data_IF_664871073223
#
_entry.id   IF_664871073223
#
_cell.length_a   1.000
_cell.length_b   1.000
_cell.length_c   1.000
_cell.angle_alpha   90.00
_cell.angle_beta   90.00
_cell.angle_gamma   90.00
#
_symmetry.space_group_name_H-M   'P 1'
#
loop_
_entity.id
_entity.type
_entity.pdbx_description
1 polymer ?
#
# COMPACT_ATOMS: atom_id res chain seq x y z
N UNK A 1 27.87 18.90 10.35
CA UNK A 1 27.04 18.43 9.97
C UNK A 1 27.36 17.07 9.30
N UNK A 2 26.91 15.52 10.20
CA UNK A 2 26.81 14.22 9.00
C UNK A 2 25.99 14.38 7.89
N UNK A 3 26.20 14.35 6.74
CA UNK A 3 25.67 14.55 5.76
C UNK A 3 24.86 13.05 5.31
N UNK A 4 23.07 13.35 5.58
CA UNK A 4 22.08 12.63 6.07
C UNK A 4 22.31 12.28 4.47
N UNK A 5 21.91 10.54 4.67
CA UNK A 5 21.62 9.51 3.38
C UNK A 5 20.33 9.15 3.15
N UNK A 6 19.73 8.82 2.18
CA UNK A 6 19.03 8.37 1.37
C UNK A 6 18.90 6.72 1.51
N UNK A 7 17.78 5.48 1.72
CA UNK A 7 17.22 4.27 1.58
C UNK A 7 16.99 4.28 0.42
N UNK A 8 16.94 3.40 -0.11
CA UNK A 8 16.38 2.77 -1.85
C UNK A 8 16.22 1.30 -0.95
N UNK A 9 14.75 0.64 -0.95
CA UNK A 9 14.35 -0.37 -0.59
C UNK A 9 14.20 -0.84 -2.09
N UNK A 10 13.99 -2.21 -2.61
CA UNK A 10 13.96 -2.91 -3.41
C UNK A 10 12.96 -4.02 -3.53
N UNK A 11 11.60 -3.89 -3.82
CA UNK A 11 10.49 -5.00 -3.80
C UNK A 11 10.39 -5.75 -5.00
N UNK A 12 11.02 -4.95 -6.16
CA UNK A 12 10.34 -5.67 -7.48
C UNK A 12 9.33 -4.75 -8.25
N UNK A 13 8.56 -6.09 -8.70
CA UNK A 13 7.36 -5.20 -9.45
C UNK A 13 7.93 -4.92 -10.88
N UNK A 14 6.86 -4.10 -11.54
CA UNK A 14 6.85 -3.43 -13.26
C UNK A 14 7.99 -2.50 -13.46
N UNK A 15 7.77 -1.74 -12.61
CA UNK A 15 9.36 -0.96 -12.33
C UNK A 15 10.98 -1.41 -12.60
N UNK A 16 11.05 -2.46 -12.10
CA UNK A 16 12.11 -3.49 -12.37
C UNK A 16 11.79 -4.64 -13.20
N UNK A 17 10.69 -4.48 -14.22
CA UNK A 17 10.18 -5.07 -15.28
C UNK A 17 11.01 -5.37 -16.41
N UNK A 18 11.26 -6.37 -17.13
CA UNK A 18 11.78 -6.26 -18.50
C UNK A 18 11.27 -7.70 -19.41
N UNK A 19 10.90 -6.50 -20.46
CA UNK A 19 10.18 -7.06 -21.76
C UNK A 19 11.57 -7.59 -22.77
N UNK A 20 11.38 -8.29 -23.75
CA UNK A 20 12.15 -9.14 -24.58
C UNK A 20 12.04 -7.68 -25.91
N UNK A 21 10.90 -7.21 -25.89
CA UNK A 21 10.99 -6.28 -27.21
C UNK A 21 10.55 -5.02 -26.42
N UNK A 22 11.37 -4.17 -26.79
CA UNK A 22 10.95 -2.31 -26.08
C UNK A 22 9.61 -1.89 -26.27
N UNK A 23 8.99 -2.28 -27.59
CA UNK A 23 7.83 -2.01 -27.63
C UNK A 23 6.45 -2.51 -27.20
N UNK A 24 6.83 -3.59 -26.60
CA UNK A 24 5.82 -4.10 -25.48
C UNK A 24 5.89 -4.19 -23.91
N UNK A 25 4.96 -3.46 -23.79
CA UNK A 25 4.52 -2.93 -22.02
C UNK A 25 3.64 -3.89 -21.67
N UNK A 26 3.22 -5.45 -22.58
CA UNK A 26 2.26 -5.92 -21.56
C UNK A 26 3.20 -7.50 -21.45
N UNK A 27 3.84 -8.16 -22.45
CA UNK A 27 4.64 -9.23 -22.34
C UNK A 27 6.12 -9.03 -21.86
N UNK A 28 5.91 -8.63 -20.53
CA UNK A 28 7.20 -7.92 -19.98
C UNK A 28 7.07 -9.03 -18.79
N UNK A 29 8.27 -9.84 -18.02
CA UNK A 29 8.33 -10.08 -16.64
C UNK A 29 8.99 -9.28 -15.58
N UNK A 30 7.53 -9.15 -14.72
CA UNK A 30 8.12 -8.00 -13.77
C UNK A 30 9.26 -8.32 -12.83
N UNK A 31 10.17 -7.50 -11.72
CA UNK A 31 11.09 -8.17 -10.64
C UNK A 31 12.45 -8.68 -11.38
N UNK A 32 12.49 -8.11 -12.49
CA UNK A 32 13.94 -8.51 -13.58
C UNK A 32 15.29 -7.87 -12.85
N UNK A 33 15.07 -6.78 -12.79
CA UNK A 33 16.19 -5.68 -12.56
C UNK A 33 16.08 -5.38 -10.86
N UNK A 34 17.56 -5.44 -10.40
CA UNK A 34 18.04 -5.00 -8.68
C UNK A 34 17.71 -3.81 -8.59
N UNK A 35 17.71 -3.16 -7.41
CA UNK A 35 17.39 -1.71 -7.05
C UNK A 35 18.39 -1.00 -7.61
N UNK A 36 20.00 -1.37 -7.82
CA UNK A 36 21.21 -0.78 -7.79
C UNK A 36 20.90 -0.39 -9.58
N UNK A 37 20.29 -1.54 -10.57
CA UNK A 37 20.37 -1.42 -11.49
C UNK A 37 19.00 -0.07 -11.78
N UNK A 38 18.21 0.14 -11.33
CA UNK A 38 17.20 1.23 -11.34
C UNK A 38 18.03 2.34 -10.81
N UNK A 39 18.59 2.37 -10.06
CA UNK A 39 19.72 4.14 -9.60
C UNK A 39 21.01 4.17 -10.95
N UNK A 40 21.53 3.31 -11.07
CA UNK A 40 22.39 3.42 -12.35
C UNK A 40 21.39 4.37 -13.65
N UNK A 41 20.35 3.68 -13.76
CA UNK A 41 19.42 3.97 -15.17
C UNK A 41 19.60 6.16 -14.67
N UNK A 42 19.65 6.22 -13.35
CA UNK A 42 18.92 7.44 -13.49
C UNK A 42 19.93 8.50 -12.59
N UNK A 43 21.42 7.52 -12.69
CA UNK A 43 23.19 8.29 -12.03
C UNK A 43 23.10 9.85 -12.14
N UNK A 44 23.22 10.51 -13.55
CA UNK A 44 23.51 11.81 -14.11
C UNK A 44 22.31 12.99 -13.78
N UNK A 45 21.09 12.15 -13.31
CA UNK A 45 20.04 13.29 -12.63
C UNK A 45 19.96 12.75 -11.07
N UNK A 46 20.81 12.54 -10.09
CA UNK A 46 20.36 11.79 -8.79
C UNK A 46 21.28 13.29 -8.08
N UNK A 47 20.60 13.38 -6.82
CA UNK A 47 20.43 14.09 -5.79
C UNK A 47 21.84 14.16 -5.02
N UNK A 48 22.80 15.47 -4.77
CA UNK A 48 23.92 15.83 -4.20
C UNK A 48 23.76 14.50 -2.88
N UNK A 49 22.98 14.17 -2.60
CA UNK A 49 23.10 12.93 -1.35
C UNK A 49 23.23 11.83 -1.52
N UNK A 50 24.04 10.98 -0.25
CA UNK A 50 24.16 9.50 -0.06
C UNK A 50 23.20 9.04 -0.46
N UNK A 51 23.06 7.90 -1.49
CA UNK A 51 21.93 6.86 -1.44
C UNK A 51 22.38 5.34 -1.00
N UNK A 52 21.95 4.63 -0.25
CA UNK A 52 22.23 3.70 0.32
C UNK A 52 20.97 3.00 -0.28
N UNK A 53 20.93 1.28 -1.13
CA UNK A 53 20.23 0.12 -1.49
C UNK A 53 20.28 -1.10 -0.96
N UNK A 54 18.89 -1.59 -0.78
CA UNK A 54 19.06 -2.78 -0.25
C UNK A 54 17.85 -3.33 -1.56
N UNK A 55 18.41 -4.77 -1.86
CA UNK A 55 16.83 -5.64 -1.82
C UNK A 55 16.23 -6.32 -0.99
N UNK A 56 14.98 -5.94 -0.60
CA UNK A 56 14.79 -6.63 0.76
C UNK A 56 13.39 -7.78 -0.19
N UNK A 57 13.23 -7.71 -1.27
CA UNK A 57 12.16 -8.88 -2.06
C UNK A 57 12.56 -8.50 -3.57
N UNK A 58 12.08 -9.50 -4.14
CA UNK A 58 12.27 -9.16 -5.92
C UNK A 58 11.13 -10.30 -6.65
N UNK A 59 9.71 -9.52 -6.60
CA UNK A 59 8.46 -9.84 -6.39
C UNK A 59 7.53 -9.28 -7.47
N UNK A 60 6.55 -9.96 -8.31
CA UNK A 60 5.47 -9.39 -9.05
C UNK A 60 4.36 -9.26 -7.63
N UNK A 61 3.79 -7.56 -7.84
CA UNK A 61 3.06 -6.95 -6.02
C UNK A 61 1.87 -7.95 -6.53
N UNK A 62 1.72 -8.62 -7.42
CA UNK A 62 -0.15 -9.48 -7.86
C UNK A 62 0.10 -10.84 -6.25
N UNK A 63 1.64 -10.65 -6.15
CA UNK A 63 1.95 -12.13 -5.24
C UNK A 63 2.48 -12.12 -3.89
N UNK A 64 2.27 -10.41 -3.51
CA UNK A 64 2.63 -9.86 -2.59
C UNK A 64 1.37 -10.64 -0.97
N UNK A 65 2.59 -10.89 -0.06
CA UNK A 65 2.37 -11.73 1.09
C UNK A 65 2.00 -10.90 2.05
N UNK A 66 1.34 -11.68 3.42
CA UNK A 66 1.60 -10.56 4.40
C UNK A 66 2.98 -10.93 5.46
N UNK A 67 3.66 -11.52 4.65
CA UNK A 67 4.79 -12.20 5.37
C UNK A 67 6.01 -10.97 4.20
N UNK A 68 6.00 -10.88 3.65
CA UNK A 68 6.31 -10.20 2.77
C UNK A 68 6.39 -8.46 3.04
N UNK A 69 4.99 -8.41 3.48
CA UNK A 69 4.70 -7.00 4.09
C UNK A 69 5.92 -6.72 5.54
N UNK A 70 5.42 -7.51 6.42
CA UNK A 70 6.42 -7.88 7.61
C UNK A 70 7.79 -7.48 7.77
N UNK A 71 8.44 -8.28 6.67
CA UNK A 71 9.85 -7.87 6.34
C UNK A 71 10.18 -6.72 5.56
N UNK A 72 8.78 -5.87 4.89
CA UNK A 72 9.38 -4.54 4.22
C UNK A 72 9.10 -3.70 5.39
N UNK A 73 8.15 -3.54 6.33
CA UNK A 73 7.98 -2.88 7.70
C UNK A 73 9.62 -3.09 8.53
N UNK A 74 9.70 -4.14 8.62
CA UNK A 74 10.93 -4.65 9.72
C UNK A 74 12.25 -3.58 9.07
N UNK A 75 12.70 -3.46 7.41
CA UNK A 75 13.30 -2.97 7.09
C UNK A 75 13.81 -1.75 7.04
N UNK A 76 12.31 -0.89 7.00
CA UNK A 76 12.17 0.45 7.14
C UNK A 76 11.85 0.83 8.15
N UNK A 77 11.48 0.44 9.73
CA UNK A 77 12.18 0.60 10.67
C UNK A 77 13.30 0.47 11.52
N UNK A 78 13.76 -0.64 10.75
CA UNK A 78 15.56 -0.71 11.05
C UNK A 78 16.33 0.87 10.08
N UNK A 79 16.09 1.14 8.79
CA UNK A 79 16.12 2.52 8.76
C UNK A 79 16.13 3.88 9.26
N UNK A 80 15.08 3.63 9.55
CA UNK A 80 14.35 5.11 9.84
C UNK A 80 15.06 5.08 11.35
N UNK A 81 15.21 3.95 12.42
CA UNK A 81 16.19 4.36 13.53
C UNK A 81 17.27 4.90 13.64
N UNK A 82 17.88 5.17 12.35
CA UNK A 82 18.99 5.51 12.35
C UNK A 82 19.28 7.34 12.11
N UNK A 83 19.81 7.62 12.85
CA UNK A 83 19.83 9.49 13.14
C UNK A 83 20.49 9.88 11.51
N UNK A 84 21.00 8.75 11.08
CA UNK A 84 22.03 9.21 9.47
C UNK A 84 21.16 9.09 8.50
N UNK A 85 19.86 8.21 8.29
CA UNK A 85 18.64 8.66 7.91
C UNK A 85 17.36 9.42 7.37
N UNK A 86 17.69 10.14 6.56
CA UNK A 86 16.62 11.18 6.62
C UNK A 86 15.28 10.31 5.92
N UNK A 87 15.44 9.65 4.71
CA UNK A 87 13.94 9.03 4.09
C UNK A 87 14.23 7.72 3.53
N UNK A 88 13.45 6.89 3.34
CA UNK A 88 13.45 5.59 2.87
C UNK A 88 12.75 5.84 1.17
N UNK A 89 13.14 4.97 0.44
CA UNK A 89 12.06 4.97 -0.54
C UNK A 89 12.15 3.73 -1.07
N UNK A 90 10.64 3.43 -1.30
CA UNK A 90 10.65 1.76 -1.83
C UNK A 90 9.83 1.62 -3.35
N UNK A 91 11.09 1.01 -4.15
CA UNK A 91 10.47 0.39 -5.27
C UNK A 91 9.51 -0.54 -5.36
N UNK A 92 8.38 -0.21 -6.54
CA UNK A 92 7.20 -1.49 -5.69
C UNK A 92 6.95 -1.52 -6.97
N UNK A 93 5.90 -2.82 -7.34
CA UNK A 93 4.81 -2.50 -8.51
C UNK A 93 3.42 -2.19 -8.36
N UNK A 94 2.86 -1.91 -8.88
CA UNK A 94 1.27 -1.44 -9.14
C UNK A 94 0.30 -1.57 -8.55
N UNK A 95 0.17 -3.41 -8.84
CA UNK A 95 -1.02 -4.05 -8.25
C UNK A 95 -1.64 -3.76 -6.76
N UNK A 96 -0.55 -4.35 -5.64
CA UNK A 96 -0.89 -3.93 -4.55
C UNK A 96 0.05 -2.50 -3.58
N UNK A 97 0.10 -1.77 -4.47
CA UNK A 97 1.03 -0.75 -3.91
C UNK A 97 0.57 0.10 -3.09
N UNK A 98 -1.05 0.45 -2.76
CA UNK A 98 -1.71 0.98 -2.30
C UNK A 98 -2.20 0.29 -0.64
N UNK A 99 -2.07 -1.07 -0.70
CA UNK A 99 -2.03 -1.73 0.33
C UNK A 99 -0.76 -1.87 1.26
N UNK A 100 0.40 -1.61 0.10
CA UNK A 100 1.62 -1.35 0.92
C UNK A 100 1.81 -0.13 1.48
N UNK A 101 1.46 0.67 0.97
CA UNK A 101 1.45 1.83 1.48
C UNK A 101 0.71 1.89 3.12
N UNK A 102 -1.08 1.67 2.94
CA UNK A 102 -1.49 1.67 4.00
C UNK A 102 -0.83 1.14 5.25
N UNK A 103 -0.68 -0.26 5.01
CA UNK A 103 0.12 -1.55 5.89
C UNK A 103 1.41 -0.69 6.42
N UNK A 104 1.97 0.16 6.13
CA UNK A 104 3.59 0.05 6.57
C UNK A 104 3.14 2.01 7.22
N UNK A 105 2.23 2.61 7.05
CA UNK A 105 1.42 4.01 7.34
C UNK A 105 0.93 3.43 9.23
N UNK A 106 0.34 2.17 8.99
CA UNK A 106 -0.11 1.65 9.91
C UNK A 106 0.48 1.29 10.83
N UNK A 107 1.83 0.78 10.44
CA UNK A 107 2.39 -0.35 11.57
C UNK A 107 3.82 0.39 11.99
N UNK A 108 4.18 1.39 11.11
CA UNK A 108 5.44 2.25 11.21
C UNK A 108 5.47 3.40 11.98
N UNK A 109 4.04 4.15 11.31
CA UNK A 109 3.95 5.40 11.56
C UNK A 109 4.88 6.36 11.46
N UNK A 110 5.42 6.25 10.57
CA UNK A 110 6.74 7.05 10.64
C UNK A 110 6.92 8.76 10.28
N UNK A 111 7.78 9.43 11.30
CA UNK A 111 7.74 10.70 11.37
C UNK A 111 9.06 11.23 10.30
N UNK A 112 9.60 10.65 9.51
CA UNK A 112 10.57 10.34 8.07
C UNK A 112 9.67 10.58 7.61
N UNK A 113 10.18 10.38 5.82
CA UNK A 113 9.50 10.24 4.57
C UNK A 113 9.79 8.87 4.58
N UNK A 114 8.55 8.12 3.66
CA UNK A 114 8.85 6.41 3.78
C UNK A 114 7.73 6.89 2.38
N UNK A 115 8.51 6.88 1.20
CA UNK A 115 8.10 7.30 -0.07
C UNK A 115 7.78 5.64 -1.21
N UNK A 116 7.00 5.17 -1.54
CA UNK A 116 6.62 4.14 -2.42
C UNK A 116 6.49 4.95 -3.72
N UNK A 117 7.19 4.30 -4.84
CA UNK A 117 7.24 4.50 -5.85
C UNK A 117 6.87 3.19 -6.93
N UNK A 118 6.27 3.49 -8.14
CA UNK A 118 6.62 1.95 -9.28
C UNK A 118 6.59 2.60 -10.54
N UNK A 119 6.22 1.94 -11.24
CA UNK A 119 6.44 1.90 -13.07
C UNK A 119 4.29 1.43 -13.48
N UNK A 120 4.36 2.12 -14.64
CA UNK A 120 2.94 1.04 -15.40
C UNK A 120 3.28 0.56 -16.67
N UNK A 121 4.92 0.85 -17.05
CA UNK A 121 5.54 0.33 -18.22
C UNK A 121 6.88 0.04 -17.64
N UNK A 122 7.62 -1.59 -18.47
CA UNK A 122 8.68 -1.84 -17.84
C UNK A 122 10.01 -1.18 -18.47
N UNK A 123 10.74 -1.26 -17.07
CA UNK A 123 12.40 -0.76 -18.05
C UNK A 123 13.18 -0.81 -19.27
N UNK A 124 12.69 -1.31 -19.74
CA UNK A 124 12.96 -1.95 -21.11
C UNK A 124 11.76 -1.23 -22.46
N UNK A 125 10.78 -0.36 -21.90
CA UNK A 125 10.10 0.40 -22.68
C UNK A 125 10.44 1.07 -23.19
N UNK A 126 9.94 1.72 -24.50
CA UNK A 126 10.44 2.80 -25.12
C UNK A 126 10.35 4.26 -24.73
N UNK A 127 9.58 4.39 -23.80
CA UNK A 127 8.97 5.60 -22.76
C UNK A 127 9.33 5.12 -21.34
N UNK A 128 10.27 4.39 -20.79
CA UNK A 128 9.44 3.84 -19.34
C UNK A 128 9.62 5.26 -18.13
N UNK A 129 8.29 5.08 -17.32
CA UNK A 129 8.13 6.03 -16.32
C UNK A 129 8.56 6.63 -15.08
N UNK A 130 8.90 5.06 -15.25
CA UNK A 130 9.44 4.25 -13.52
C UNK A 130 10.89 5.25 -13.06
N UNK A 131 11.88 5.54 -14.04
CA UNK A 131 12.78 6.59 -13.92
C UNK A 131 12.50 7.79 -13.37
N UNK A 132 11.43 8.45 -13.82
CA UNK A 132 11.32 9.72 -13.65
C UNK A 132 10.33 9.60 -12.52
N UNK A 133 9.71 8.82 -11.82
CA UNK A 133 8.98 8.39 -10.99
C UNK A 133 9.74 8.15 -9.25
N UNK A 134 10.60 7.25 -9.63
CA UNK A 134 11.78 7.58 -8.96
C UNK A 134 12.44 8.56 -8.19
N UNK A 135 12.94 9.62 -9.41
CA UNK A 135 13.96 10.72 -9.12
C UNK A 135 12.94 11.66 -8.59
N UNK A 136 11.81 11.64 -8.71
CA UNK A 136 10.49 12.41 -7.90
C UNK A 136 10.50 11.89 -6.29
N UNK A 137 10.31 10.63 -6.58
CA UNK A 137 10.42 9.70 -4.99
C UNK A 137 11.48 10.28 -4.03
N UNK A 138 12.78 10.40 -5.02
CA UNK A 138 14.28 11.01 -3.94
C UNK A 138 14.03 12.23 -3.93
N UNK A 139 13.20 13.11 -4.42
CA UNK A 139 13.06 14.86 -4.36
C UNK A 139 11.67 14.96 -3.07
N UNK A 140 11.26 14.03 -2.99
CA UNK A 140 10.16 13.81 -1.43
C UNK A 140 10.46 13.34 -0.26
N UNK A 141 11.47 12.24 -0.47
CA UNK A 141 12.23 11.96 0.61
C UNK A 141 13.16 12.67 0.92
N UNK A 142 13.63 13.40 0.36
CA UNK A 142 14.84 14.69 0.78
C UNK A 142 14.40 15.88 1.15
N UNK A 143 13.25 15.90 1.11
CA UNK A 143 12.17 17.44 1.96
C UNK A 143 12.05 17.07 3.41
N UNK A 144 12.61 18.15 4.46
CA UNK A 144 12.59 18.09 5.39
C UNK A 144 11.27 18.18 6.09
N UNK A 145 10.43 18.78 5.37
CA UNK A 145 8.95 19.03 5.92
C UNK A 145 8.19 17.74 5.90
N UNK A 146 8.54 16.54 4.71
CA UNK A 146 8.12 15.62 4.72
C UNK A 146 7.87 14.18 6.22
N UNK A 147 6.82 13.68 6.08
CA UNK A 147 6.49 12.71 6.94
C UNK A 147 5.15 11.85 6.61
N UNK A 148 5.64 10.60 6.93
CA UNK A 148 4.68 9.84 7.00
C UNK A 148 5.09 8.68 5.79
N UNK A 149 3.76 7.71 5.44
CA UNK A 149 4.11 7.12 4.26
C UNK A 149 3.23 7.62 3.03
N UNK A 150 3.79 8.05 1.93
CA UNK A 150 3.37 8.33 0.33
C UNK A 150 3.81 7.58 -1.11
N UNK A 151 2.82 7.76 -1.39
CA UNK A 151 2.97 7.38 -2.49
C UNK A 151 3.12 8.75 -3.75
N UNK A 152 4.43 8.20 -4.88
CA UNK A 152 4.58 9.20 -5.71
C UNK A 152 4.79 8.38 -7.10
N UNK A 153 3.87 8.76 -8.09
CA UNK A 153 3.75 8.55 -9.27
C UNK A 153 2.91 9.38 -10.36
N UNK A 154 3.25 9.60 -11.64
CA UNK A 154 2.92 10.24 -12.32
C UNK A 154 2.99 12.13 -11.75
N UNK A 155 4.35 12.63 -11.18
CA UNK A 155 4.04 13.74 -10.41
C UNK A 155 3.41 14.24 -9.53
N UNK A 156 2.62 13.05 -8.95
CA UNK A 156 1.70 13.31 -8.03
C UNK A 156 1.99 12.63 -6.68
N UNK A 157 1.91 13.45 -5.89
CA UNK A 157 2.12 12.54 -4.28
C UNK A 157 0.86 12.08 -2.98
N UNK A 158 0.49 11.22 -3.21
CA UNK A 158 -0.52 10.24 -2.64
C UNK A 158 -0.61 10.22 -0.90
N UNK A 159 -1.33 10.40 -0.29
CA UNK A 159 -1.51 9.94 0.85
C UNK A 159 -1.49 8.42 1.51
N UNK A 160 -0.96 7.48 1.68
CA UNK A 160 -1.35 6.47 2.00
C UNK A 160 -2.52 5.68 2.48
N UNK A 161 -3.27 6.73 3.28
CA UNK A 161 -4.54 6.56 3.57
C UNK A 161 -5.60 6.24 2.30
N UNK A 162 -5.06 7.50 1.08
CA UNK A 162 -6.24 7.42 0.22
C UNK A 162 -5.70 7.00 -1.39
N UNK A 163 -4.58 7.14 -1.59
CA UNK A 163 -4.01 6.76 -2.54
C UNK A 163 -4.95 5.31 -3.11
N UNK A 164 -5.14 4.93 -4.45
CA UNK A 164 -5.92 3.93 -5.10
C UNK A 164 -5.26 3.29 -6.50
N UNK A 165 -5.27 2.51 -6.78
CA UNK A 165 -5.11 2.16 -8.64
C UNK A 165 -6.35 2.40 -8.82
N UNK A 166 -6.51 3.25 -9.71
CA UNK A 166 -7.78 3.62 -10.53
C UNK A 166 -8.14 3.33 -12.00
N UNK A 167 -6.95 3.01 -12.42
CA UNK A 167 -6.59 2.91 -13.58
C UNK A 167 -5.84 1.46 -14.24
N UNK A 168 -6.13 0.57 -15.33
CA UNK A 168 -5.51 -0.62 -15.63
C UNK A 168 -4.23 -0.48 -16.47
N UNK A 169 -4.12 0.57 -16.95
CA UNK A 169 -2.62 0.60 -17.98
C UNK A 169 -2.38 2.67 -18.38
N UNK A 170 -3.17 3.50 -18.05
CA UNK A 170 -2.48 4.93 -17.83
C UNK A 170 -1.59 4.85 -16.88
N UNK A 171 -0.75 5.70 -17.70
CA UNK A 171 0.61 6.63 -16.29
C UNK A 171 0.14 7.34 -15.09
N UNK A 172 -1.07 8.12 -15.41
CA UNK A 172 -1.39 8.39 -13.80
C UNK A 172 -2.73 7.03 -13.56
N UNK A 173 -1.89 6.42 -13.37
CA UNK A 173 -3.23 5.10 -12.79
C UNK A 173 -3.75 5.14 -11.57
N UNK A 174 -2.78 5.94 -10.47
CA UNK A 174 -3.47 6.43 -9.52
C UNK A 174 -4.19 8.02 -8.74
N UNK A 175 -5.22 7.78 -7.97
CA UNK A 175 -5.99 8.50 -7.62
C UNK A 175 -6.29 8.46 -5.83
N UNK A 176 -6.38 9.15 -5.09
CA UNK A 176 -6.73 9.89 -4.04
C UNK A 176 -8.07 10.33 -3.79
N UNK A 177 -9.05 9.72 -4.57
CA UNK A 177 -9.99 10.31 -4.72
C UNK A 177 -10.94 11.77 -4.78
N UNK A 178 -12.04 11.40 -3.31
CA UNK A 178 -12.34 12.80 -2.88
C UNK A 178 -10.78 13.80 -2.01
N UNK A 179 -9.73 12.83 -1.43
CA UNK A 179 -8.99 13.53 -0.85
C UNK A 179 -8.06 13.94 -1.44
N UNK A 180 -7.51 14.06 -2.79
CA UNK A 180 -7.01 14.47 -3.84
C UNK A 180 -5.78 14.45 -3.51
N UNK A 181 -4.82 14.70 -4.28
CA UNK A 181 -3.10 14.27 -4.19
C UNK A 181 -2.79 15.70 -2.66
N UNK A 182 -1.57 15.35 -2.28
CA UNK A 182 -1.15 15.86 -1.06
C UNK A 182 -0.24 17.05 -1.43
N UNK A 183 0.76 16.60 -2.42
CA UNK A 183 1.45 17.95 -3.42
C UNK A 183 1.99 17.01 -5.03
N UNK A 184 2.65 17.91 -5.52
CA UNK A 184 2.82 17.82 -7.20
C UNK A 184 4.25 17.89 -6.76
N UNK A 185 5.26 17.29 -8.41
CA UNK A 185 6.49 17.44 -8.32
C UNK A 185 6.70 17.99 -10.03
N UNK A 186 6.84 19.15 -9.83
CA UNK A 186 7.16 20.10 -10.97
C UNK A 186 8.42 20.52 -11.72
N UNK A 187 9.10 20.10 -12.59
CA UNK A 187 10.95 20.37 -12.99
C UNK A 187 11.66 19.80 -11.84
N UNK A 188 11.59 18.99 -10.86
CA UNK A 188 12.28 18.50 -10.24
C UNK A 188 11.64 19.23 -8.22
N UNK A 189 10.90 20.13 -8.29
CA UNK A 189 10.20 21.36 -7.29
C UNK A 189 9.42 20.83 -6.94
N UNK A 190 8.62 20.53 -5.80
CA UNK A 190 8.08 19.60 -4.48
C UNK A 190 7.10 21.30 -4.44
N UNK A 191 5.57 20.87 -4.77
CA UNK A 191 4.64 21.61 -4.38
C UNK A 191 3.84 21.16 -3.85
N UNK A 192 3.72 21.63 -2.21
CA UNK A 192 2.63 21.12 -1.84
C UNK A 192 1.73 22.32 -1.83
N UNK A 193 -0.08 21.36 -1.67
CA UNK A 193 -1.31 21.54 -1.81
C UNK A 193 -2.18 21.24 -0.64
N UNK A 194 -1.67 20.48 0.24
CA UNK A 194 -2.00 19.21 1.55
C UNK A 194 -1.30 19.28 2.47
N UNK A 195 -1.63 18.25 3.39
CA UNK A 195 -0.80 18.15 4.79
C UNK A 195 -0.22 16.68 4.33
N UNK A 196 1.18 16.71 5.08
CA UNK A 196 1.74 15.09 5.28
C UNK A 196 0.83 14.36 6.70
N UNK A 197 0.60 12.68 5.72
CA UNK A 197 0.25 11.77 6.74
C UNK A 197 1.32 12.52 8.40
N UNK A 198 0.12 13.17 9.22
CA UNK A 198 0.73 12.62 10.83
C UNK A 198 1.11 10.85 11.11
N UNK A 199 1.96 11.22 12.04
CA UNK A 199 1.96 9.70 12.92
C UNK A 199 1.19 9.46 13.45
N UNK A 200 0.58 8.09 13.25
CA UNK A 200 -0.67 7.62 14.16
C UNK A 200 -0.58 7.45 15.52
N UNK A 201 -1.25 8.20 16.38
CA UNK A 201 -1.47 8.36 17.62
C UNK A 201 -2.26 7.14 18.36
N UNK A 202 -2.70 6.04 17.69
CA UNK A 202 -2.71 4.68 18.32
C UNK A 202 -2.39 3.27 18.10
N UNK A 203 -1.18 3.70 17.38
CA UNK A 203 -0.46 2.10 17.04
C UNK A 203 0.33 2.20 18.61
N UNK A 204 0.33 0.91 18.99
CA UNK A 204 1.40 0.17 20.13
C UNK A 204 3.04 0.69 19.46
N UNK A 205 2.99 1.72 20.60
CA UNK A 205 5.04 1.70 20.24
C UNK A 205 5.88 0.31 19.68
N UNK A 206 5.24 -0.73 19.73
CA UNK A 206 5.85 -2.27 19.91
C UNK A 206 5.19 -2.70 18.51
N UNK A 207 4.52 -2.37 17.71
CA UNK A 207 3.85 -2.78 16.42
C UNK A 207 4.86 -3.43 15.53
N UNK A 208 5.50 -2.73 15.17
CA UNK A 208 6.75 -2.98 14.52
C UNK A 208 7.58 -4.57 15.00
N UNK A 209 7.61 -4.66 16.20
CA UNK A 209 8.72 -5.37 17.35
C UNK A 209 7.61 -6.68 17.06
N UNK A 210 6.02 -6.57 17.75
CA UNK A 210 5.33 -7.74 17.29
C UNK A 210 5.52 -8.43 15.92
N UNK A 211 5.17 -8.12 14.97
CA UNK A 211 5.13 -8.38 13.66
C UNK A 211 6.26 -9.08 13.38
N UNK A 212 8.14 -8.63 13.97
CA UNK A 212 9.00 -9.19 13.84
C UNK A 212 8.97 -10.37 14.94
N UNK A 213 8.35 -10.65 15.95
CA UNK A 213 8.64 -11.64 16.65
C UNK A 213 7.48 -13.14 15.94
N UNK A 214 6.61 -12.50 14.79
CA UNK A 214 5.44 -13.41 14.16
C UNK A 214 6.45 -14.66 13.54
N UNK A 215 5.98 -15.68 13.45
CA UNK A 215 6.51 -16.71 12.88
C UNK A 215 6.57 -16.53 11.08
N UNK A 216 7.57 -15.96 10.52
CA UNK A 216 8.06 -16.06 9.20
C UNK A 216 7.59 -16.65 8.32
N UNK A 217 6.86 -17.77 8.79
CA UNK A 217 6.51 -18.99 7.96
C UNK A 217 5.34 -18.94 7.01
N UNK A 218 4.94 -20.06 5.94
CA UNK A 218 3.52 -20.71 5.88
C UNK A 218 2.54 -20.49 6.70
N UNK A 219 3.52 -21.06 7.61
CA UNK A 219 1.99 -21.39 8.88
C UNK A 219 1.87 -20.32 9.81
N UNK A 220 2.79 -19.11 9.49
CA UNK A 220 2.47 -17.74 10.40
C UNK A 220 1.62 -17.42 10.46
N UNK A 221 0.84 -16.70 11.78
CA UNK A 221 -0.41 -17.09 12.57
C UNK A 221 -0.99 -16.01 12.25
N UNK A 222 -1.06 -15.07 10.84
CA UNK A 222 -1.87 -14.09 10.11
C UNK A 222 -3.25 -14.42 10.29
N UNK A 223 -4.24 -13.32 10.86
CA UNK A 223 -5.81 -13.66 10.70
C UNK A 223 -5.70 -14.33 9.26
N UNK A 224 -7.30 -15.28 9.01
CA UNK A 224 -7.33 -14.77 7.40
C UNK A 224 -8.84 -14.37 7.75
N UNK A 225 -8.47 -12.92 6.75
CA UNK A 225 -9.73 -11.91 6.76
C UNK A 225 -9.98 -12.20 4.84
N UNK A 226 -11.22 -12.23 4.47
CA UNK A 226 -11.50 -12.26 2.95
C UNK A 226 -12.85 -11.06 2.68
N UNK A 227 -12.56 -10.92 1.44
CA UNK A 227 -13.66 -9.46 0.72
C UNK A 227 -14.47 -10.12 0.31
N UNK A 228 -16.16 -9.78 0.43
CA UNK A 228 -16.92 -10.31 0.06
C UNK A 228 -17.55 -9.17 -0.65
N UNK A 229 -18.19 -9.24 -1.95
CA UNK A 229 -18.59 -8.35 -2.84
C UNK A 229 -20.35 -8.25 -3.01
N UNK A 230 -21.10 -7.32 -2.45
CA UNK A 230 -22.65 -7.16 -2.63
C UNK A 230 -22.84 -7.08 -4.60
N UNK A 231 -23.57 -7.55 -4.47
CA UNK A 231 -24.01 -7.53 -5.88
C UNK A 231 -25.72 -7.29 -6.21
N UNK A 232 -26.23 -7.60 -7.59
CA UNK A 232 -27.75 -7.58 -7.57
C UNK A 232 -27.57 -9.68 -7.52
N UNK A 233 -28.73 -9.84 -6.71
CA UNK A 233 -29.02 -11.36 -6.22
C UNK A 233 -27.78 -11.65 -5.23
N UNK A 234 -27.07 -11.69 -4.90
CA UNK A 234 -25.78 -11.58 -4.21
C UNK A 234 -26.94 -12.63 -2.41
N UNK A 235 -25.82 -13.37 -2.76
CA UNK A 235 -26.28 -14.77 -1.49
C UNK A 235 -25.34 -14.89 -0.26
N UNK A 236 -26.08 -15.89 0.37
CA UNK A 236 -25.16 -16.02 1.89
C UNK A 236 -23.94 -17.35 1.84
N UNK A 237 -24.05 -18.09 0.82
CA UNK A 237 -23.31 -18.74 0.18
C UNK A 237 -21.85 -19.29 0.51
N UNK A 238 -21.40 -17.92 0.02
CA UNK A 238 -19.60 -17.29 0.27
C UNK A 238 -19.92 -17.20 1.72
N UNK A 239 -20.24 -16.45 2.19
CA UNK A 239 -20.10 -16.52 3.83
C UNK A 239 -20.20 -17.62 4.32
N UNK A 240 -20.96 -18.75 3.73
CA UNK A 240 -21.21 -19.95 4.66
C UNK A 240 -19.78 -20.77 4.04
N UNK A 241 -19.45 -20.98 2.85
CA UNK A 241 -18.20 -21.55 2.86
C UNK A 241 -16.97 -20.99 3.77
N UNK A 242 -16.83 -19.51 3.80
CA UNK A 242 -15.89 -19.09 4.59
C UNK A 242 -15.82 -19.16 5.95
N UNK A 243 -17.02 -19.30 6.29
CA UNK A 243 -17.23 -19.80 7.96
C UNK A 243 -16.71 -21.28 8.05
N UNK A 244 -16.87 -22.02 7.19
CA UNK A 244 -16.46 -23.33 7.54
C UNK A 244 -14.82 -23.55 7.11
N UNK A 245 -14.39 -22.35 6.35
CA UNK A 245 -12.43 -22.31 6.03
C UNK A 245 -12.22 -21.83 7.42
N UNK A 246 -12.99 -21.77 7.84
CA UNK A 246 -11.91 -21.07 9.53
C UNK A 246 -11.88 -20.01 9.23
N UNK A 247 -12.39 -18.67 8.41
CA UNK A 247 -11.92 -17.19 8.62
C UNK A 247 -12.41 -16.36 9.96
N UNK A 248 -11.38 -15.57 9.78
CA UNK A 248 -11.72 -14.78 11.04
C UNK A 248 -12.31 -13.45 11.38
N UNK A 249 -12.14 -13.01 10.32
CA UNK A 249 -12.46 -12.06 9.41
C UNK A 249 -13.57 -11.79 8.00
N UNK A 250 -14.50 -10.72 7.76
CA UNK A 250 -14.51 -10.66 6.79
C UNK A 250 -15.10 -8.82 6.34
N UNK A 251 -14.76 -8.39 5.14
CA UNK A 251 -14.75 -6.91 5.08
C UNK A 251 -16.10 -7.22 3.54
N UNK A 252 -17.28 -6.71 4.17
CA UNK A 252 -18.17 -6.68 3.02
C UNK A 252 -18.27 -5.47 1.95
N UNK A 253 -17.89 -5.80 1.07
CA UNK A 253 -17.91 -4.19 -0.31
C UNK A 253 -19.29 -4.05 -0.44
N UNK A 254 -20.05 -3.35 -0.04
CA UNK A 254 -21.40 -3.38 -0.12
C UNK A 254 -21.59 -2.30 -1.14
N UNK A 255 -22.66 -2.11 -1.85
CA UNK A 255 -23.40 -1.44 -2.66
C UNK A 255 -23.69 0.31 -2.23
N UNK A 256 -23.74 1.06 -2.86
CA UNK A 256 -23.74 2.98 -2.36
C UNK A 256 -23.21 2.96 -0.64
N UNK A 257 -24.11 3.51 -0.05
CA UNK A 257 -23.68 3.67 0.80
C UNK A 257 -23.39 2.32 1.89
N UNK A 258 -22.36 1.27 1.41
CA UNK A 258 -22.50 0.26 2.19
C UNK A 258 -23.74 -0.76 2.60
N UNK A 259 -24.45 -0.90 1.63
CA UNK A 259 -25.63 -1.85 1.78
C UNK A 259 -25.17 -3.39 1.52
N UNK A 260 -26.52 -3.45 1.80
CA UNK A 260 -26.12 -5.76 1.83
C UNK A 260 -27.46 -5.88 1.79
N UNK A 261 -27.23 -6.86 0.35
CA UNK A 261 -28.69 -7.87 0.02
C UNK A 261 -28.86 -8.35 1.25
N UNK A 262 -30.07 -8.60 1.21
CA UNK A 262 -30.54 -8.91 2.67
C UNK A 262 -30.57 -10.65 2.79
N UNK A 263 -30.22 -11.47 2.11
CA UNK A 263 -29.50 -13.20 1.82
C UNK A 263 -28.24 -13.19 2.67
N UNK A 264 -26.99 -12.55 2.06
CA UNK A 264 -25.61 -11.80 1.95
C UNK A 264 -25.48 -11.72 3.69
N UNK A 265 -26.65 -10.24 4.27
CA UNK A 265 -26.13 -9.56 5.31
C UNK A 265 -27.27 -10.94 6.38
N UNK A 266 -28.05 -11.63 6.33
CA UNK A 266 -28.14 -12.79 7.06
C UNK A 266 -27.21 -13.64 7.43
N UNK A 267 -26.76 -14.09 6.40
CA UNK A 267 -25.06 -15.21 6.15
C UNK A 267 -24.24 -14.22 7.20
N UNK A 268 -23.88 -12.88 7.29
CA UNK A 268 -22.62 -11.86 7.83
C UNK A 268 -23.61 -11.62 9.35
N UNK A 269 -25.12 -11.95 9.45
CA UNK A 269 -25.11 -12.06 11.37
C UNK A 269 -24.65 -13.23 11.57
N UNK A 270 -25.24 -14.37 10.98
CA UNK A 270 -24.77 -15.85 11.13
C UNK A 270 -23.04 -15.63 11.67
N UNK A 271 -22.49 -15.17 10.64
CA UNK A 271 -20.52 -15.06 10.37
C UNK A 271 -20.20 -14.60 12.22
N UNK A 272 -20.73 -13.03 12.47
CA UNK A 272 -20.86 -12.32 13.29
C UNK A 272 -21.00 -13.60 14.76
N UNK A 273 -22.50 -13.44 14.95
CA UNK A 273 -22.89 -15.09 16.06
C UNK A 273 -21.81 -16.07 16.56
N UNK A 274 -21.04 -16.45 15.19
CA UNK A 274 -19.43 -17.39 15.48
C UNK A 274 -18.64 -16.77 15.63
N UNK A 275 -18.27 -15.20 16.44
CA UNK A 275 -17.60 -14.86 16.77
C UNK A 275 -16.54 -13.95 15.59
N UNK A 276 -17.06 -14.07 14.00
CA UNK A 276 -16.15 -14.24 13.39
C UNK A 276 -16.24 -12.19 12.99
N UNK A 277 -15.14 -11.31 12.76
CA UNK A 277 -15.40 -9.85 12.40
C UNK A 277 -15.83 -9.79 11.71
N UNK A 278 -17.03 -8.99 11.43
CA UNK A 278 -17.25 -8.35 9.96
C UNK A 278 -17.21 -6.77 10.02
N UNK A 279 -17.07 -6.58 8.97
CA UNK A 279 -16.39 -4.66 8.38
C UNK A 279 -17.22 -4.52 7.58
N UNK A 280 -18.01 -3.08 7.46
CA UNK A 280 -18.62 -2.63 5.93
C UNK A 280 -18.37 -1.30 5.58
N UNK A 281 -17.45 -1.71 4.12
CA UNK A 281 -16.97 -0.80 3.23
C UNK A 281 -18.12 -0.93 2.19
N UNK A 282 -17.53 -0.44 1.48
CA UNK A 282 -18.24 -0.26 0.04
C UNK A 282 -17.53 0.23 -1.40
N UNK A 283 -18.23 -0.87 -2.57
CA UNK A 283 -17.70 -0.98 -3.52
C UNK A 283 -17.45 0.31 -4.67
N UNK A 284 -17.69 1.59 -3.93
CA UNK A 284 -17.71 3.03 -4.72
C UNK A 284 -16.60 3.53 -4.75
N UNK A 285 -15.69 3.55 -5.58
CA UNK A 285 -14.32 4.10 -5.76
C UNK A 285 -14.10 5.78 -4.65
N UNK A 286 -15.26 5.95 -4.66
CA UNK A 286 -15.08 7.52 -4.46
C UNK A 286 -16.30 7.31 -3.05
N UNK A 287 -16.25 8.26 -2.32
CA UNK A 287 -17.02 8.78 -0.95
C UNK A 287 -16.34 7.84 0.64
N UNK A 288 -17.34 7.52 1.65
CA UNK A 288 -17.15 6.38 2.57
C UNK A 288 -18.71 6.22 2.75
N UNK A 289 -18.41 5.25 3.49
CA UNK A 289 -19.82 4.56 4.30
C UNK A 289 -20.16 5.77 4.84
N UNK A 290 -21.40 5.83 5.46
CA UNK A 290 -22.31 7.20 6.71
C UNK A 290 -22.62 6.06 7.85
N UNK A 291 -21.95 6.23 8.46
CA UNK A 291 -22.67 5.70 9.43
C UNK A 291 -23.94 6.28 9.73
N UNK A 292 -24.77 4.72 10.32
CA UNK A 292 -26.42 5.04 10.92
C UNK A 292 -26.29 4.23 12.07
N UNK A 293 -26.61 5.26 13.31
CA UNK A 293 -27.08 3.96 14.89
C UNK A 293 -28.12 3.06 14.35
N UNK A 294 -27.54 2.14 15.25
CA UNK A 294 -28.01 1.07 15.23
C UNK A 294 -27.80 -0.18 14.09
N UNK A 295 -26.72 0.21 13.13
CA UNK A 295 -25.86 -0.71 12.24
C UNK A 295 -24.92 -1.84 12.79
N UNK A 296 -25.85 -3.17 12.05
CA UNK A 296 -25.12 -4.07 12.33
C UNK A 296 -23.51 -4.29 12.86
N UNK A 297 -22.77 -3.87 11.60
CA UNK A 297 -21.63 -4.15 11.65
C UNK A 297 -21.45 -2.59 11.54
N UNK A 298 -19.52 -2.45 12.10
CA UNK A 298 -19.22 -1.11 11.61
C UNK A 298 -18.74 -1.48 10.44
N UNK A 299 -18.03 0.32 9.99
CA UNK A 299 -17.82 0.46 8.81
C UNK A 299 -16.43 0.63 9.00
N UNK A 300 -15.68 0.88 7.85
CA UNK A 300 -14.34 0.48 7.45
C UNK A 300 -13.94 2.24 7.66
N UNK A 301 -14.39 3.22 8.50
CA UNK A 301 -14.20 4.33 8.36
C UNK A 301 -13.65 5.26 7.45
N UNK A 302 -14.48 4.85 5.99
CA UNK A 302 -13.86 5.76 4.37
C UNK A 302 -12.68 4.78 4.12
N UNK A 303 -12.17 3.90 4.49
CA UNK A 303 -10.85 2.55 3.61
C UNK A 303 -11.81 2.30 2.49
N UNK A 304 -10.70 1.99 1.73
CA UNK A 304 -11.67 1.10 0.82
C UNK A 304 -11.31 -0.62 1.03
N UNK A 305 -12.41 -1.61 0.57
CA UNK A 305 -12.04 -3.13 0.84
C UNK A 305 -10.98 -3.39 1.42
N UNK A 306 -9.85 -3.18 0.20
CA UNK A 306 -8.26 -4.01 0.26
C UNK A 306 -8.05 -3.17 1.86
N UNK A 307 -8.09 -1.71 1.97
CA UNK A 307 -7.25 -1.33 3.07
C UNK A 307 -8.18 -1.66 4.31
N UNK A 308 -9.49 -1.92 4.44
CA UNK A 308 -10.26 -2.55 5.52
C UNK A 308 -9.81 -4.10 6.00
N UNK A 309 -9.51 -4.50 4.93
CA UNK A 309 -9.18 -5.82 4.74
C UNK A 309 -8.04 -6.02 5.58
N UNK A 310 -6.64 -5.34 5.49
CA UNK A 310 -5.70 -4.93 6.30
C UNK A 310 -5.70 -4.40 7.37
N UNK A 311 -6.59 -3.37 8.22
CA UNK A 311 -6.93 -2.73 9.24
C UNK A 311 -7.64 -4.01 10.36
N UNK A 312 -8.40 -4.69 9.67
CA UNK A 312 -9.20 -5.58 9.92
C UNK A 312 -7.58 -6.76 10.09
N UNK A 313 -6.88 -7.07 9.99
CA UNK A 313 -5.95 -8.18 9.90
C UNK A 313 -5.44 -7.67 11.38
N UNK A 314 -4.64 -6.27 11.22
CA UNK A 314 -4.07 -5.54 12.18
C UNK A 314 -4.66 -5.41 13.71
N UNK A 315 -6.20 -5.28 13.55
CA UNK A 315 -7.09 -5.14 14.40
C UNK A 315 -7.13 -6.28 15.64
N UNK A 316 -7.10 -7.97 14.58
CA UNK A 316 -7.55 -8.79 15.34
C UNK A 316 -6.04 -9.26 15.68
N UNK A 317 -4.93 -8.47 15.13
CA UNK A 317 -3.16 -9.19 15.87
C UNK A 317 -3.45 -8.50 17.25
N UNK A 318 -4.41 -6.85 17.58
CA UNK A 318 -4.25 -6.36 18.33
C UNK A 318 -2.64 -5.17 18.35
N UNK A 319 -2.67 -5.12 16.66
CA UNK A 319 -1.34 -4.28 16.13
C UNK A 319 -1.85 -2.95 15.53
#
# INVERSE_FOLDING_TARGET
>A
MLEKKLVVLGMGGTIAGRAVNAGDNLGYTAAQLGVDDLLVAVQAALPTCLIQTEQVAQLDSKDMSMVALALLAQRVDHWLSSSEVQGVVITHGTDTLEETAFFLQRVCSPVKPVVLTCAMRPATALAPDGQQNLLDALTVAQDKSASGVVVVCAGRVHAARDVQKSHTYLLDAFTSGDAGCIAYIEEGDLRRVGTWPAPGEDLPADAVRKLTQMPLGPDGIWPIVEIVMNYAGASGNVVEALMNSGVQGIVVAGTGNGTIHHSLEAALHRAKSRGIAVVRSTRCPNGRVLSVPGSPFPDSAGLSPVKARIALILDLLRI
#
